data_IF_990797307372
#
_entry.id   IF_990797307372
#
_cell.length_a   1.000
_cell.length_b   1.000
_cell.length_c   1.000
_cell.angle_alpha   90.00
_cell.angle_beta   90.00
_cell.angle_gamma   90.00
#
_symmetry.space_group_name_H-M   'P 1'
#
loop_
_entity.id
_entity.type
_entity.pdbx_description
1 polymer ?
#
# COMPACT_ATOMS: atom_id res chain seq x y z
N UNK A 1 3.98 -14.73 -1.84
CA UNK A 1 5.50 -14.16 -2.00
C UNK A 1 6.07 -12.85 -2.54
N UNK A 2 5.57 -13.69 -4.08
CA UNK A 2 5.84 -12.31 -4.76
C UNK A 2 5.11 -10.99 -4.59
N UNK A 3 4.38 -10.41 -4.19
CA UNK A 3 3.30 -9.63 -4.14
C UNK A 3 4.05 -8.40 -3.02
N UNK A 4 4.68 -9.48 -2.03
CA UNK A 4 5.14 -8.86 -1.27
C UNK A 4 6.85 -8.00 -1.37
N UNK A 5 7.18 -8.45 -2.63
CA UNK A 5 8.69 -7.93 -3.47
C UNK A 5 7.76 -6.04 -3.94
N UNK A 6 6.94 -6.04 -4.13
CA UNK A 6 6.21 -4.58 -5.43
C UNK A 6 5.90 -3.81 -4.50
N UNK A 7 5.92 -3.37 -3.23
CA UNK A 7 6.14 -2.36 -2.14
C UNK A 7 7.50 -2.62 -1.04
N UNK A 8 8.13 -3.52 -1.91
CA UNK A 8 9.29 -3.57 -0.85
C UNK A 8 9.18 -3.80 0.57
N UNK A 9 8.01 -4.81 0.88
CA UNK A 9 7.92 -5.38 2.60
C UNK A 9 8.98 -6.95 2.79
N UNK A 10 9.15 -7.05 1.56
CA UNK A 10 10.12 -8.53 1.41
C UNK A 10 11.14 -7.56 0.19
N UNK A 11 12.89 -7.81 0.21
CA UNK A 11 13.66 -7.74 -0.39
C UNK A 11 14.25 -9.03 -1.52
N UNK A 12 14.34 -8.96 -2.86
CA UNK A 12 14.85 -9.89 -3.32
C UNK A 12 16.32 -10.35 -2.62
N UNK A 13 16.04 -11.97 -2.71
CA UNK A 13 17.50 -12.26 -2.45
C UNK A 13 18.79 -12.16 -4.26
N UNK A 14 18.20 -12.24 -5.02
CA UNK A 14 18.74 -12.14 -6.33
C UNK A 14 18.09 -11.76 -7.25
N UNK A 15 18.67 -10.62 -7.88
CA UNK A 15 17.87 -9.66 -9.32
C UNK A 15 17.65 -8.12 -8.98
N UNK A 16 16.69 -7.71 -9.87
CA UNK A 16 16.37 -6.52 -9.36
C UNK A 16 14.67 -6.29 -9.62
N UNK A 17 13.73 -5.22 -9.10
CA UNK A 17 12.52 -5.50 -9.00
C UNK A 17 12.55 -3.74 -9.56
N UNK A 18 11.50 -3.12 -9.96
CA UNK A 18 11.47 -1.94 -10.71
C UNK A 18 10.06 -1.30 -11.02
N UNK A 19 9.48 -0.66 -10.27
CA UNK A 19 8.20 0.24 -10.69
C UNK A 19 8.63 1.27 -12.10
N UNK A 20 7.78 1.17 -12.94
CA UNK A 20 7.66 1.96 -13.52
C UNK A 20 9.11 2.58 -14.21
N UNK A 21 10.12 0.98 -14.16
CA UNK A 21 11.65 1.42 -14.96
C UNK A 21 12.61 1.95 -13.88
N UNK A 22 11.89 2.45 -12.69
CA UNK A 22 12.56 2.62 -11.25
C UNK A 22 12.71 1.77 -10.58
N UNK A 23 14.25 1.65 -10.12
CA UNK A 23 15.12 0.76 -8.70
C UNK A 23 13.92 0.71 -7.72
N UNK A 24 13.89 -0.30 -7.20
CA UNK A 24 12.34 0.05 -5.86
C UNK A 24 13.41 -0.35 -4.48
N UNK A 25 14.87 -0.04 -5.16
CA UNK A 25 15.77 0.03 -3.77
C UNK A 25 16.29 1.73 -3.53
N UNK A 26 16.09 2.40 -4.63
CA UNK A 26 16.20 3.55 -5.18
C UNK A 26 15.19 4.46 -4.55
N UNK A 27 14.39 4.20 -4.16
CA UNK A 27 12.68 5.09 -3.67
C UNK A 27 13.02 4.57 -2.26
N UNK A 28 12.49 6.13 -1.33
CA UNK A 28 12.21 5.74 -0.57
C UNK A 28 11.27 4.95 0.20
N UNK A 29 11.48 4.81 1.23
CA UNK A 29 9.84 3.94 1.73
C UNK A 29 8.61 4.30 2.05
N UNK A 30 8.70 5.79 2.05
CA UNK A 30 7.31 6.55 1.82
C UNK A 30 6.50 6.89 0.57
N UNK A 31 7.54 6.63 -0.35
CA UNK A 31 7.11 7.06 -2.03
C UNK A 31 6.47 5.73 -1.81
N UNK A 32 7.41 4.74 -1.82
CA UNK A 32 6.52 2.82 -2.13
C UNK A 32 5.29 2.95 -1.74
N UNK A 33 5.19 3.71 -0.41
CA UNK A 33 3.51 3.00 0.19
C UNK A 33 2.74 4.28 -0.01
N UNK A 34 2.90 5.31 -1.17
CA UNK A 34 1.98 6.34 -1.89
C UNK A 34 1.63 5.61 -2.81
N UNK A 35 2.68 4.97 -3.78
CA UNK A 35 2.47 3.98 -5.29
C UNK A 35 1.92 2.84 -5.33
N UNK A 36 2.14 2.14 -3.53
CA UNK A 36 1.52 0.41 -3.62
C UNK A 36 0.94 0.09 -2.52
N UNK A 37 -0.28 -0.28 -2.54
CA UNK A 37 -1.39 -0.51 -1.54
C UNK A 37 -1.19 -2.47 -1.58
N UNK A 38 -1.40 -2.62 -0.59
CA UNK A 38 -1.88 -4.23 -0.16
C UNK A 38 -3.17 -4.49 0.83
N UNK A 39 -3.68 -5.62 -0.16
CA UNK A 39 -5.03 -5.83 0.35
C UNK A 39 -4.86 -7.53 0.59
N UNK A 40 -4.51 -7.44 2.00
CA UNK A 40 -4.14 -9.14 2.31
C UNK A 40 -5.34 -10.14 1.88
N UNK A 41 -5.15 -10.86 2.56
CA UNK A 41 -6.78 -12.19 3.09
C UNK A 41 -7.18 -12.25 3.61
N UNK A 42 -6.11 -11.82 4.70
CA UNK A 42 -7.38 -11.40 6.14
C UNK A 42 -7.16 -10.00 6.22
N UNK A 43 -7.48 -8.97 6.26
CA UNK A 43 -7.41 -7.72 6.11
C UNK A 43 -7.64 -7.17 7.84
N UNK A 44 -7.31 -6.12 8.58
CA UNK A 44 -7.28 -5.90 9.66
C UNK A 44 -8.18 -4.35 9.27
N UNK A 45 -9.18 -4.48 9.95
CA UNK A 45 -10.45 -3.18 10.21
C UNK A 45 -9.77 -2.79 11.44
N UNK A 46 -8.90 -1.35 10.81
CA UNK A 46 -8.71 -0.44 11.25
C UNK A 46 -9.96 0.55 12.02
N UNK A 47 -10.33 1.28 13.13
CA UNK A 47 -10.89 2.11 13.36
C UNK A 47 -12.43 1.39 14.48
N UNK A 48 -12.98 2.22 14.29
CA UNK A 48 -14.67 1.61 15.04
C UNK A 48 -15.71 1.66 13.87
N UNK A 49 -15.67 1.65 12.93
CA UNK A 49 -16.52 2.01 12.00
C UNK A 49 -16.08 1.72 10.70
N UNK A 50 -17.12 1.36 9.57
CA UNK A 50 -16.92 0.64 8.23
C UNK A 50 -16.45 2.26 7.81
N UNK A 51 -16.55 3.13 7.67
CA UNK A 51 -16.34 4.27 7.41
C UNK A 51 -14.78 4.45 7.93
N UNK A 52 -14.11 4.95 8.66
CA UNK A 52 -13.19 4.84 9.80
C UNK A 52 -11.98 3.47 8.98
N UNK A 53 -12.47 2.16 8.65
CA UNK A 53 -12.22 1.49 8.23
C UNK A 53 -11.63 2.00 6.91
N UNK A 54 -12.30 2.19 6.20
CA UNK A 54 -12.32 2.49 4.82
C UNK A 54 -11.65 3.77 4.41
N UNK A 55 -11.68 4.93 5.34
CA UNK A 55 -11.23 6.06 5.13
C UNK A 55 -9.60 5.77 5.37
N UNK A 56 -9.34 4.56 6.30
CA UNK A 56 -7.88 4.65 6.56
C UNK A 56 -6.81 4.75 5.73
N UNK A 57 -5.77 5.37 5.61
CA UNK A 57 -4.41 5.56 5.05
C UNK A 57 -4.71 6.48 3.91
N UNK A 58 -5.91 7.24 3.56
CA UNK A 58 -6.26 8.03 2.76
C UNK A 58 -5.49 9.52 3.17
N UNK A 59 -4.73 10.15 2.43
CA UNK A 59 -4.39 11.69 3.23
C UNK A 59 -5.36 12.41 3.52
N UNK A 60 -6.34 12.70 3.44
CA UNK A 60 -7.58 13.17 3.46
C UNK A 60 -9.11 12.37 3.29
N UNK A 61 -9.08 11.63 4.50
CA UNK A 61 -10.47 10.86 4.29
C UNK A 61 -11.54 11.86 4.50
N UNK A 62 -12.40 11.96 2.81
CA UNK A 62 -13.75 12.94 3.04
C UNK A 62 -14.87 11.68 3.15
N UNK A 63 -15.85 11.92 4.04
CA UNK A 63 -17.26 11.22 3.81
C UNK A 63 -17.66 10.84 2.65
N UNK A 64 -17.94 11.63 2.30
CA UNK A 64 -18.16 11.53 0.46
C UNK A 64 -17.46 10.72 -0.09
N UNK A 65 -16.49 10.27 -0.13
CA UNK A 65 -15.14 9.55 -1.01
C UNK A 65 -15.22 8.27 -0.68
N UNK A 66 -15.42 8.59 0.56
CA UNK A 66 -15.47 7.08 1.54
C UNK A 66 -16.46 6.32 1.35
N UNK A 67 -17.94 6.89 0.48
CA UNK A 67 -18.91 6.10 0.17
C UNK A 67 -19.01 5.96 -1.58
N UNK A 68 -18.40 6.54 -1.76
CA UNK A 68 -18.49 6.23 -3.84
C UNK A 68 -17.58 5.10 -3.67
N UNK A 69 -16.24 4.75 -3.00
CA UNK A 69 -15.51 3.85 -3.18
C UNK A 69 -15.81 2.20 -2.99
#
# INVERSE_FOLDING_TARGET
LLAALAGRLADPDEGDVALDGVPLDSLSREELRREVGYAFERPALLGATLEGTIGFGAPRPAPERVREA
#
